data_IF_027593441837
#
_entry.id   IF_027593441837
#
_cell.length_a   1.000
_cell.length_b   1.000
_cell.length_c   1.000
_cell.angle_alpha   90.00
_cell.angle_beta   90.00
_cell.angle_gamma   90.00
#
_symmetry.space_group_name_H-M   'P 1'
#
loop_
_entity.id
_entity.type
_entity.pdbx_description
1 polymer ?
#
# COMPACT_ATOMS: atom_id res chain seq x y z
N UNK A 1 -0.06 -1.83 21.60
CA UNK A 1 -0.72 -0.36 21.86
C UNK A 1 -1.55 -0.38 20.20
N UNK A 2 -2.65 -0.25 20.61
CA UNK A 2 -3.99 0.18 20.06
C UNK A 2 -4.17 1.92 19.38
N UNK A 3 -3.72 1.55 18.47
CA UNK A 3 -3.60 2.79 17.37
C UNK A 3 -5.00 2.80 16.52
N UNK A 4 -5.79 4.34 16.72
CA UNK A 4 -6.67 4.75 16.32
C UNK A 4 -6.60 4.43 14.85
N UNK A 5 -7.48 4.04 14.21
CA UNK A 5 -7.33 3.64 12.51
C UNK A 5 -8.80 5.03 12.21
N UNK A 6 -7.84 5.23 11.34
CA UNK A 6 -9.04 6.41 10.77
C UNK A 6 -8.88 6.73 8.87
N UNK A 7 -9.40 6.99 8.41
CA UNK A 7 -9.34 7.52 6.70
C UNK A 7 -8.28 8.11 6.65
N UNK A 8 -7.34 7.98 5.88
CA UNK A 8 -6.59 8.71 5.00
C UNK A 8 -5.05 8.73 5.80
N UNK A 9 -5.32 7.58 6.73
CA UNK A 9 -4.03 6.77 7.67
C UNK A 9 -3.13 5.96 6.47
N UNK A 10 -2.06 5.39 6.51
CA UNK A 10 -1.04 5.26 5.57
C UNK A 10 -0.28 4.04 6.29
N UNK A 11 -0.55 2.60 5.85
CA UNK A 11 -0.30 1.34 6.34
C UNK A 11 0.05 0.77 5.27
N UNK A 12 1.38 -0.48 5.00
CA UNK A 12 1.47 -1.11 4.84
C UNK A 12 0.89 -3.05 5.00
N UNK A 13 0.28 -3.47 3.84
CA UNK A 13 -0.17 -4.84 3.63
C UNK A 13 1.10 -5.54 4.54
N UNK A 14 0.37 -7.17 4.31
CA UNK A 14 1.04 -8.25 4.66
C UNK A 14 2.01 -8.38 3.72
N UNK A 15 2.81 -7.87 2.31
CA UNK A 15 3.65 -8.35 1.73
C UNK A 15 3.99 -6.81 1.71
N UNK A 16 4.37 -6.16 2.10
CA UNK A 16 4.68 -4.41 2.46
C UNK A 16 4.50 -3.20 1.34
N UNK A 17 3.31 -3.98 0.43
CA UNK A 17 2.79 -2.48 -0.33
C UNK A 17 1.91 -1.67 0.42
N UNK A 18 2.38 -0.42 -0.02
CA UNK A 18 1.50 1.02 0.80
C UNK A 18 -0.23 0.88 0.27
N UNK A 19 -0.82 0.64 1.57
CA UNK A 19 -2.14 1.55 0.97
C UNK A 19 -3.05 2.74 2.18
N UNK A 20 -3.66 3.32 1.82
CA UNK A 20 -4.82 4.24 2.45
C UNK A 20 -5.73 3.75 3.04
N UNK A 21 -6.46 3.79 4.29
CA UNK A 21 -7.85 3.72 4.81
C UNK A 21 -8.22 4.78 3.80
N UNK A 22 -9.12 3.99 3.21
CA UNK A 22 -10.23 4.61 2.53
C UNK A 22 -11.87 5.03 3.54
N UNK A 23 -11.78 3.80 4.24
CA UNK A 23 -13.33 4.08 5.02
C UNK A 23 -13.15 2.82 6.19
N UNK A 24 -13.52 3.38 7.47
CA UNK A 24 -13.43 2.46 8.56
C UNK A 24 -14.99 2.37 9.50
N UNK A 25 -15.29 1.48 10.20
CA UNK A 25 -16.08 0.81 11.16
C UNK A 25 -15.70 -0.12 11.83
N UNK A 26 -16.51 -0.71 13.05
CA UNK A 26 -16.83 -1.22 13.77
C UNK A 26 -16.56 -3.06 13.10
N UNK A 27 -16.67 -2.98 12.29
CA UNK A 27 -16.16 -4.43 12.02
C UNK A 27 -15.10 -4.71 10.81
N UNK A 28 -15.03 -3.47 9.66
CA UNK A 28 -13.98 -3.37 8.99
C UNK A 28 -13.66 -2.40 8.61
N UNK A 29 -12.55 -2.66 8.13
CA UNK A 29 -11.00 -1.25 7.14
C UNK A 29 -11.29 -1.57 5.37
N UNK A 30 -11.64 -0.73 5.36
CA UNK A 30 -12.09 -0.20 3.60
C UNK A 30 -10.50 0.04 2.83
N UNK A 31 -9.48 -0.24 2.44
CA UNK A 31 -7.96 -0.02 2.03
C UNK A 31 -8.00 0.81 0.67
N UNK A 32 -7.31 1.50 0.08
CA UNK A 32 -6.81 1.41 -1.05
C UNK A 32 -5.30 1.21 -1.58
N UNK A 33 -5.33 0.26 -2.71
CA UNK A 33 -4.13 -0.03 -3.25
C UNK A 33 -3.85 1.11 -4.25
N UNK A 34 -2.16 1.13 -4.36
CA UNK A 34 -1.57 1.64 -5.43
C UNK A 34 -2.30 1.44 -7.21
N UNK A 35 -2.94 0.68 -7.28
CA UNK A 35 -3.73 0.30 -8.35
C UNK A 35 -5.33 1.09 -8.56
N UNK A 36 -5.63 1.59 -7.63
CA UNK A 36 -6.92 2.18 -6.69
C UNK A 36 -8.23 1.41 -6.95
N UNK A 37 -8.24 0.00 -6.66
CA UNK A 37 -8.67 -0.63 -5.62
C UNK A 37 -9.16 -0.76 -4.54
N UNK A 38 -10.31 -0.66 -4.13
CA UNK A 38 -10.69 -1.00 -3.03
C UNK A 38 -10.55 -2.26 -2.45
N UNK A 39 -10.20 -3.03 -1.51
CA UNK A 39 -9.81 -3.86 -0.66
C UNK A 39 -10.69 -3.58 1.34
N UNK A 40 -11.46 -4.33 1.40
CA UNK A 40 -12.38 -5.05 2.46
C UNK A 40 -11.87 -5.88 3.47
N UNK A 41 -11.24 -5.56 4.76
CA UNK A 41 -10.68 -6.49 5.22
C UNK A 41 -11.51 -6.48 7.12
N UNK A 42 -11.85 -7.44 7.55
CA UNK A 42 -12.13 -8.19 8.88
C UNK A 42 -11.02 -6.89 9.76
N UNK A 43 -12.00 -6.32 10.96
CA UNK A 43 -10.67 -5.21 12.20
C UNK A 43 -9.56 -6.41 12.36
N UNK A 44 -10.16 -7.87 12.70
CA UNK A 44 -9.30 -8.63 13.24
C UNK A 44 -7.91 -8.49 12.37
N UNK A 45 -8.48 -9.57 11.09
CA UNK A 45 -7.49 -9.30 10.07
C UNK A 45 -6.59 -8.09 10.21
N UNK A 46 -7.19 -7.06 9.94
CA UNK A 46 -6.27 -5.54 9.57
C UNK A 46 -5.29 -5.90 10.90
N UNK A 47 -5.75 -5.94 11.67
CA UNK A 47 -4.32 -5.45 12.95
C UNK A 47 -3.80 -6.36 13.06
N UNK A 48 -3.30 -7.44 12.32
CA UNK A 48 -2.31 -8.66 12.36
C UNK A 48 -1.69 -8.62 10.46
N UNK A 49 -2.58 -8.50 9.48
CA UNK A 49 -1.49 -7.90 8.79
C UNK A 49 -0.83 -6.85 8.41
N UNK A 50 -1.66 -5.79 8.85
CA UNK A 50 -1.42 -4.83 8.54
C UNK A 50 -0.41 -3.59 9.25
N UNK A 51 0.63 -2.68 8.88
CA UNK A 51 1.75 -2.35 9.93
C UNK A 51 1.62 -0.66 9.23
N UNK A 52 1.06 0.23 10.45
CA UNK A 52 1.44 1.58 10.34
C UNK A 52 2.68 2.12 9.81
N UNK A 53 2.03 2.97 8.66
CA UNK A 53 3.56 3.68 7.80
C UNK A 53 3.26 5.14 8.34
N UNK A 54 4.89 5.75 8.34
CA UNK A 54 4.99 6.85 8.68
C UNK A 54 4.77 7.56 7.13
N UNK A 55 4.74 8.62 6.92
CA UNK A 55 4.65 9.39 5.61
C UNK A 55 6.33 9.26 4.81
N UNK A 56 7.17 9.21 5.82
CA UNK A 56 8.58 9.13 5.25
C UNK A 56 8.94 7.78 4.18
N UNK A 57 8.47 6.72 5.05
CA UNK A 57 8.28 5.09 5.27
C UNK A 57 7.33 5.20 3.82
N UNK A 58 6.21 5.95 3.68
CA UNK A 58 5.24 5.34 2.50
C UNK A 58 6.06 6.08 1.36
N UNK A 59 6.46 7.68 1.58
CA UNK A 59 7.32 8.30 0.30
C UNK A 59 9.01 7.19 0.03
N UNK A 60 9.37 6.56 0.67
CA UNK A 60 10.27 5.75 0.49
C UNK A 60 9.68 4.70 -0.74
N UNK A 61 8.91 3.56 0.09
CA UNK A 61 8.28 2.83 -0.72
C UNK A 61 8.09 3.76 -1.82
N UNK A 62 7.39 4.08 -1.91
CA UNK A 62 6.73 4.36 -3.44
C UNK A 62 7.66 4.99 -4.46
N UNK A 63 8.47 5.42 -4.01
CA UNK A 63 9.89 5.98 -4.98
C UNK A 63 10.79 4.41 -5.18
N UNK A 64 10.63 3.52 -4.47
CA UNK A 64 11.63 2.57 -4.97
C UNK A 64 10.53 1.89 -6.00
N UNK A 65 9.01 1.42 -5.74
CA UNK A 65 8.31 0.91 -6.30
C UNK A 65 8.35 1.83 -8.17
N UNK A 66 8.21 3.26 -8.34
CA UNK A 66 8.62 4.09 -9.29
C UNK A 66 9.71 4.05 -9.91
N UNK A 67 11.10 3.73 -9.18
CA UNK A 67 12.05 2.99 -9.92
C UNK A 67 12.27 2.10 -10.32
N UNK A 68 11.78 0.54 -9.60
CA UNK A 68 11.25 -0.27 -10.25
C UNK A 68 10.64 -0.49 -11.80
N UNK A 69 9.64 0.33 -11.72
CA UNK A 69 8.94 0.68 -12.84
C UNK A 69 9.58 0.51 -13.75
N UNK A 70 10.30 2.55 -13.57
CA UNK A 70 11.05 2.79 -14.72
C UNK A 70 12.29 1.63 -15.39
N UNK A 71 12.86 0.99 -14.13
CA UNK A 71 13.70 0.18 -15.14
C UNK A 71 13.39 -1.17 -15.21
N UNK A 72 12.62 -1.49 -15.47
CA UNK A 72 11.28 -2.51 -15.91
C UNK A 72 11.39 -1.92 -17.69
N UNK A 73 10.63 -0.95 -17.79
CA UNK A 73 10.21 -0.32 -18.49
C UNK A 73 11.53 0.17 -19.67
N UNK A 74 12.51 0.26 -19.08
CA UNK A 74 14.17 0.66 -19.81
C UNK A 74 14.61 -1.03 -20.74
N UNK A 75 14.40 -1.98 -19.67
CA UNK A 75 14.48 -3.37 -19.84
C UNK A 75 13.46 -4.03 -21.34
N UNK A 76 12.45 -3.61 -21.24
CA UNK A 76 11.51 -3.97 -22.40
C UNK A 76 11.86 -3.10 -23.64
N UNK A 77 12.01 -2.01 -23.45
CA UNK A 77 12.58 -1.03 -24.70
C UNK A 77 13.49 -1.46 -25.43
N UNK A 78 14.73 -2.36 -24.52
CA UNK A 78 15.70 -2.20 -24.64
C UNK A 78 15.72 -3.86 -25.82
N UNK A 79 14.62 -4.96 -25.28
CA UNK A 79 14.60 -5.77 -26.15
C UNK A 79 13.89 -5.83 -27.33
N UNK A 80 12.85 -4.74 -27.46
CA UNK A 80 12.17 -4.46 -28.58
C UNK A 80 12.72 -4.06 -29.27
N UNK A 81 14.06 -3.39 -29.21
CA UNK A 81 15.02 -2.86 -29.95
C UNK A 81 15.60 -3.93 -30.96
N UNK A 82 16.11 -5.45 -30.55
CA UNK A 82 16.41 -6.47 -30.80
C UNK A 82 15.89 -7.42 -31.79
#
# INVERSE_FOLDING_TARGET
MFSLIQRGQLYADENGWPVTIYDCNVFRVVCRREDGRLHSVSIREFSHRFERLEHKEYRQIKAEIEQERHLKTLRELRVKCT
#
